data_IF_891820004414
#
_entry.id   IF_891820004414
#
_cell.length_a   1.000
_cell.length_b   1.000
_cell.length_c   1.000
_cell.angle_alpha   90.00
_cell.angle_beta   90.00
_cell.angle_gamma   90.00
#
_symmetry.space_group_name_H-M   'P 1'
#
loop_
_entity.id
_entity.type
_entity.pdbx_description
1 polymer ?
#
# COMPACT_ATOMS: atom_id res chain seq x y z
N UNK A 1 -26.33 -51.07 7.69
CA UNK A 1 -24.88 -50.66 6.58
C UNK A 1 -25.20 -50.22 5.34
N UNK A 2 -25.16 -49.39 4.18
CA UNK A 2 -24.95 -49.23 2.99
C UNK A 2 -25.38 -47.70 2.51
N UNK A 3 -24.25 -46.59 2.17
CA UNK A 3 -24.41 -45.82 1.98
C UNK A 3 -25.27 -45.36 0.70
N UNK A 4 -26.16 -44.39 0.71
CA UNK A 4 -25.91 -43.85 -0.76
C UNK A 4 -25.69 -42.45 -1.10
N UNK A 5 -24.33 -42.34 -2.29
CA UNK A 5 -23.97 -41.48 -3.16
C UNK A 5 -24.60 -40.46 -3.42
N UNK A 6 -24.62 -39.57 -3.18
CA UNK A 6 -25.99 -38.04 -4.01
C UNK A 6 -24.97 -37.43 -4.73
N UNK A 7 -24.16 -38.08 -6.23
CA UNK A 7 -23.76 -36.57 -7.09
C UNK A 7 -24.65 -35.64 -6.91
N UNK A 8 -24.34 -34.74 -6.76
CA UNK A 8 -24.63 -33.13 -7.31
C UNK A 8 -23.85 -32.82 -8.36
N UNK A 9 -25.07 -32.15 -9.74
CA UNK A 9 -24.37 -31.89 -11.06
C UNK A 9 -24.41 -30.52 -10.60
N UNK A 10 -23.52 -30.11 -11.23
CA UNK A 10 -22.68 -29.10 -12.05
C UNK A 10 -23.33 -28.10 -13.48
N UNK A 11 -24.52 -27.31 -12.89
CA UNK A 11 -24.99 -26.36 -13.64
C UNK A 11 -24.40 -25.42 -14.53
N UNK A 12 -23.86 -25.91 -15.99
CA UNK A 12 -22.99 -24.90 -16.55
C UNK A 12 -23.94 -24.04 -17.18
N UNK A 13 -23.86 -23.11 -17.20
CA UNK A 13 -24.54 -21.50 -17.99
C UNK A 13 -23.96 -21.29 -19.09
N UNK A 14 -24.34 -21.83 -20.26
CA UNK A 14 -24.33 -21.24 -21.79
C UNK A 14 -25.05 -20.05 -21.42
N UNK A 15 -24.54 -19.20 -22.09
CA UNK A 15 -24.54 -18.00 -22.69
C UNK A 15 -24.86 -17.80 -24.32
N UNK A 16 -26.21 -17.46 -24.75
CA UNK A 16 -26.82 -17.51 -26.27
C UNK A 16 -26.17 -16.03 -26.38
N UNK A 17 -25.62 -16.13 -27.64
CA UNK A 17 -25.01 -15.18 -28.47
C UNK A 17 -26.34 -14.77 -29.25
N UNK A 18 -26.61 -13.08 -29.18
CA UNK A 18 -27.51 -12.58 -30.18
C UNK A 18 -26.90 -12.40 -31.46
N UNK A 19 -27.21 -12.60 -32.71
CA UNK A 19 -26.81 -11.81 -33.86
C UNK A 19 -27.96 -10.70 -34.32
N UNK A 20 -26.99 -9.35 -34.36
CA UNK A 20 -27.26 -8.27 -34.52
C UNK A 20 -26.91 -8.15 -36.03
N UNK A 21 -27.51 -8.12 -37.27
CA UNK A 21 -27.75 -7.81 -38.30
C UNK A 21 -27.61 -6.50 -38.78
N UNK A 22 -26.14 -6.47 -39.72
CA UNK A 22 -25.72 -4.83 -39.68
C UNK A 22 -26.78 -4.10 -40.92
N UNK A 23 -27.06 -2.95 -40.34
CA UNK A 23 -27.60 -2.18 -42.16
C UNK A 23 -26.47 -0.88 -42.10
N UNK A 24 -26.07 -1.09 -43.51
CA UNK A 24 -25.49 0.32 -43.82
C UNK A 24 -25.95 1.54 -43.92
N UNK A 25 -25.31 2.57 -43.46
CA UNK A 25 -25.07 3.92 -43.49
C UNK A 25 -24.00 4.67 -44.00
N UNK A 26 -24.21 5.63 -44.50
CA UNK A 26 -23.05 6.18 -44.82
C UNK A 26 -21.95 7.38 -44.21
N UNK A 27 -20.90 7.41 -43.89
CA UNK A 27 -20.50 8.01 -42.97
C UNK A 27 -20.27 9.73 -43.04
N UNK A 28 -21.33 9.85 -42.40
CA UNK A 28 -21.22 11.48 -41.92
C UNK A 28 -19.62 11.96 -42.18
N UNK A 29 -19.31 13.41 -42.30
CA UNK A 29 -17.93 13.95 -41.95
C UNK A 29 -17.32 13.92 -40.34
N UNK A 30 -16.75 13.30 -40.43
CA UNK A 30 -15.37 13.00 -39.22
C UNK A 30 -15.97 14.43 -38.40
N UNK A 31 -16.39 14.86 -37.52
CA UNK A 31 -16.37 16.15 -36.16
C UNK A 31 -15.40 15.48 -35.41
N UNK A 32 -13.83 16.03 -35.78
CA UNK A 32 -12.75 16.19 -34.57
C UNK A 32 -13.50 16.75 -33.59
N UNK A 33 -14.22 16.17 -32.62
CA UNK A 33 -14.30 16.22 -31.43
C UNK A 33 -12.94 16.15 -30.01
N UNK A 34 -11.78 17.32 -30.63
CA UNK A 34 -10.85 16.94 -29.46
C UNK A 34 -11.23 17.42 -28.42
N UNK A 35 -11.94 17.04 -27.41
CA UNK A 35 -12.11 17.08 -26.08
C UNK A 35 -10.89 16.68 -25.32
N UNK A 36 -9.85 17.48 -25.57
CA UNK A 36 -8.46 16.93 -25.08
C UNK A 36 -8.59 17.13 -23.28
N UNK A 37 -9.11 16.49 -21.96
CA UNK A 37 -9.45 16.60 -20.88
C UNK A 37 -8.07 17.09 -20.51
N UNK A 38 -8.23 17.32 -19.28
CA UNK A 38 -6.73 18.01 -18.36
C UNK A 38 -6.40 16.98 -18.10
N UNK A 39 -4.84 16.44 -18.18
CA UNK A 39 -3.94 15.64 -18.06
C UNK A 39 -3.77 15.96 -16.06
N UNK A 40 -3.15 14.59 -15.59
CA UNK A 40 -2.63 14.46 -14.43
C UNK A 40 -1.52 14.61 -14.16
N UNK A 41 -0.80 15.72 -13.15
CA UNK A 41 0.82 16.25 -12.72
C UNK A 41 1.70 15.34 -12.95
N UNK A 42 2.59 15.68 -13.65
CA UNK A 42 3.50 14.65 -13.83
C UNK A 42 4.61 14.41 -12.67
N UNK A 43 5.01 13.32 -13.07
CA UNK A 43 5.82 13.10 -12.00
C UNK A 43 7.20 14.04 -11.34
N UNK A 44 7.45 14.45 -9.87
CA UNK A 44 8.22 15.74 -9.50
C UNK A 44 9.77 15.31 -10.33
N UNK A 45 10.71 15.68 -10.63
CA UNK A 45 12.04 15.40 -11.22
C UNK A 45 12.60 15.22 -9.73
N UNK A 46 12.70 15.91 -8.91
CA UNK A 46 13.39 15.57 -7.43
C UNK A 46 12.29 15.64 -6.04
N UNK A 47 13.40 15.36 -5.28
CA UNK A 47 12.26 15.16 -3.92
C UNK A 47 11.27 13.92 -3.38
N UNK A 48 10.94 13.94 -2.19
CA UNK A 48 9.98 12.89 -2.11
C UNK A 48 8.69 12.70 -3.19
N UNK A 49 8.96 11.46 -3.75
CA UNK A 49 7.59 11.05 -4.78
C UNK A 49 8.25 11.16 -5.91
N UNK A 50 9.75 11.72 -5.85
CA UNK A 50 10.15 12.38 -7.42
C UNK A 50 11.17 10.93 -7.91
N UNK A 51 11.68 11.39 -9.08
CA UNK A 51 12.13 10.81 -9.82
C UNK A 51 14.10 10.83 -9.85
N UNK A 52 14.03 11.56 -9.21
CA UNK A 52 15.54 11.79 -8.80
C UNK A 52 15.93 10.38 -8.04
N UNK A 53 16.35 9.52 -8.85
CA UNK A 53 16.75 7.95 -8.65
C UNK A 53 18.38 8.02 -8.51
N UNK A 54 18.66 7.49 -7.49
CA UNK A 54 20.09 7.46 -7.32
C UNK A 54 20.78 6.05 -7.79
N UNK A 55 19.55 4.58 -7.84
CA UNK A 55 19.65 3.76 -8.44
C UNK A 55 19.31 3.30 -9.75
N UNK A 56 19.87 2.78 -10.71
CA UNK A 56 19.38 2.89 -11.72
C UNK A 56 18.68 1.46 -12.70
N UNK A 57 18.77 0.38 -11.45
CA UNK A 57 18.06 -0.98 -11.06
C UNK A 57 17.74 -1.71 -9.33
N UNK A 58 17.23 -2.53 -10.09
CA UNK A 58 16.69 -3.51 -8.82
C UNK A 58 17.48 -5.08 -8.92
N UNK A 59 17.96 -5.63 -7.98
CA UNK A 59 18.30 -7.10 -7.75
C UNK A 59 17.33 -7.74 -7.19
N UNK A 60 16.46 -8.85 -7.18
CA UNK A 60 15.27 -9.54 -7.00
C UNK A 60 15.98 -11.23 -6.60
N UNK A 61 15.80 -10.64 -5.31
CA UNK A 61 16.34 -12.07 -4.34
C UNK A 61 14.81 -13.17 -3.78
N UNK A 62 14.84 -14.23 -3.78
CA UNK A 62 13.50 -15.07 -3.18
C UNK A 62 14.06 -16.48 -2.67
N UNK A 63 13.16 -16.88 -1.59
CA UNK A 63 13.40 -17.95 -0.96
C UNK A 63 11.98 -18.08 -0.48
N UNK A 64 12.10 -19.49 0.58
CA UNK A 64 10.98 -20.03 0.97
C UNK A 64 9.86 -20.59 0.56
N UNK A 65 8.76 -21.63 0.84
CA UNK A 65 7.84 -21.95 0.31
C UNK A 65 6.66 -21.62 0.72
N UNK A 66 5.47 -22.17 -0.12
CA UNK A 66 3.91 -21.91 0.57
C UNK A 66 3.59 -20.60 1.07
N UNK A 67 3.28 -20.21 1.97
CA UNK A 67 2.92 -19.09 2.71
C UNK A 67 3.87 -18.23 3.53
N UNK A 68 4.94 -19.54 3.73
CA UNK A 68 6.49 -18.90 4.25
C UNK A 68 7.07 -18.35 2.88
N UNK A 69 6.65 -17.92 1.90
CA UNK A 69 7.54 -17.12 0.71
C UNK A 69 7.59 -15.59 0.75
N UNK A 70 8.74 -15.28 0.72
CA UNK A 70 9.02 -14.03 0.17
C UNK A 70 10.17 -13.69 -0.75
N UNK A 71 9.99 -12.26 -0.78
CA UNK A 71 11.34 -11.56 -1.87
C UNK A 71 11.48 -10.62 -1.24
N UNK A 72 13.19 -10.30 -1.76
CA UNK A 72 14.15 -9.78 -0.95
C UNK A 72 14.66 -8.44 -2.31
N UNK A 73 14.82 -7.24 -2.56
CA UNK A 73 14.62 -6.19 -3.65
C UNK A 73 16.09 -5.18 -3.01
N UNK A 74 16.89 -4.99 -3.90
CA UNK A 74 18.46 -4.50 -3.68
C UNK A 74 18.76 -3.44 -4.28
N UNK A 75 18.73 -2.46 -4.38
CA UNK A 75 19.76 -0.85 -5.44
C UNK A 75 20.41 -1.29 -5.87
N UNK A 76 20.68 -1.71 -7.32
CA UNK A 76 21.84 -1.67 -7.62
C UNK A 76 22.42 -0.48 -8.98
N UNK A 77 23.18 -0.66 -9.48
CA UNK A 77 23.88 0.23 -10.25
C UNK A 77 23.52 1.97 -9.88
N UNK A 78 24.36 2.57 -8.79
CA UNK A 78 25.40 1.41 -8.26
C UNK A 78 24.83 0.65 -7.06
N UNK A 79 25.34 -0.10 -6.61
CA UNK A 79 24.96 -1.51 -5.73
C UNK A 79 25.91 -0.92 -4.41
N UNK A 80 25.27 -0.39 -3.30
CA UNK A 80 25.28 0.20 -2.17
C UNK A 80 26.04 -0.80 -0.99
N UNK A 81 27.12 -0.54 0.43
CA UNK A 81 27.17 -1.32 0.92
C UNK A 81 26.05 -1.72 1.68
N UNK A 82 25.65 -0.70 1.90
CA UNK A 82 24.07 -1.16 2.94
C UNK A 82 23.57 0.18 2.98
N UNK A 83 21.88 -0.47 3.20
CA UNK A 83 20.56 0.70 2.93
C UNK A 83 19.61 0.60 4.07
N UNK A 84 19.25 1.75 4.04
CA UNK A 84 17.64 1.51 4.82
C UNK A 84 16.90 0.47 4.71
N UNK A 85 16.40 0.06 5.55
CA UNK A 85 15.52 -1.48 5.52
C UNK A 85 13.58 -1.14 5.28
N UNK A 86 13.29 -1.13 4.19
CA UNK A 86 11.71 -1.31 4.14
C UNK A 86 11.12 -2.58 4.06
N UNK A 87 10.20 -2.70 4.81
CA UNK A 87 8.62 -3.87 4.90
C UNK A 87 7.84 -3.50 4.30
N UNK A 88 7.76 -4.11 2.93
CA UNK A 88 6.42 -3.51 2.43
C UNK A 88 5.09 -4.73 2.77
N UNK A 89 4.34 -5.11 2.92
CA UNK A 89 3.12 -6.10 3.02
C UNK A 89 2.01 -5.79 2.12
N UNK A 90 1.70 -6.68 1.29
CA UNK A 90 0.49 -6.09 -0.10
C UNK A 90 -0.87 -6.99 0.49
N UNK A 91 -1.81 -6.15 0.05
CA UNK A 91 -3.00 -6.84 0.69
C UNK A 91 -3.68 -7.76 0.40
N UNK A 92 -5.20 -8.13 0.49
CA UNK A 92 -5.62 -9.82 0.28
C UNK A 92 -5.27 -10.08 -1.18
N UNK A 93 -5.16 -11.41 -1.36
CA UNK A 93 -5.36 -12.06 -2.84
C UNK A 93 -3.76 -12.00 -3.80
N UNK A 94 -2.60 -11.09 -3.12
CA UNK A 94 -1.64 -11.79 -4.03
C UNK A 94 -0.74 -12.81 -3.40
N UNK A 95 -1.53 -14.00 -4.18
CA UNK A 95 -1.15 -15.34 -3.54
C UNK A 95 0.76 -15.84 -4.06
N UNK A 96 1.40 -14.78 -5.12
CA UNK A 96 2.61 -15.11 -5.70
C UNK A 96 2.82 -13.83 -6.58
N UNK A 97 4.29 -13.91 -6.53
CA UNK A 97 4.88 -12.66 -7.07
C UNK A 97 4.56 -11.36 -6.01
N UNK A 98 4.78 -10.26 -6.82
CA UNK A 98 4.53 -8.74 -6.32
C UNK A 98 4.87 -7.96 -7.12
N UNK A 99 3.60 -7.90 -7.96
CA UNK A 99 2.72 -7.37 -8.90
C UNK A 99 2.32 -5.99 -8.42
N UNK A 100 1.35 -6.46 -7.31
CA UNK A 100 0.10 -5.37 -6.37
C UNK A 100 1.05 -4.12 -6.17
N UNK A 101 2.23 -4.58 -5.33
CA UNK A 101 3.21 -3.74 -4.92
C UNK A 101 4.24 -3.12 -5.71
N UNK A 102 4.26 -3.56 -6.97
CA UNK A 102 5.82 -3.34 -7.93
C UNK A 102 6.23 -1.96 -8.02
N UNK A 103 5.08 -0.64 -8.46
CA UNK A 103 5.66 0.37 -8.57
C UNK A 103 6.50 1.06 -7.75
N UNK A 104 5.68 0.57 -6.16
CA UNK A 104 5.96 0.73 -5.18
C UNK A 104 7.78 0.69 -4.28
N UNK A 105 7.68 -0.87 -5.06
CA UNK A 105 8.65 -1.24 -4.91
C UNK A 105 9.91 -0.94 -5.28
N UNK A 106 9.86 -0.67 -7.11
CA UNK A 106 10.56 -0.07 -7.63
C UNK A 106 11.32 1.07 -7.03
N UNK A 107 10.18 2.23 -7.35
CA UNK A 107 10.51 3.37 -6.28
C UNK A 107 11.20 3.55 -5.28
N UNK A 108 11.22 3.03 -4.03
CA UNK A 108 11.45 2.36 -3.26
C UNK A 108 12.57 2.34 -3.20
N UNK A 109 12.78 0.92 -3.89
CA UNK A 109 14.10 0.28 -4.23
C UNK A 109 15.57 1.19 -4.98
N UNK A 110 15.20 2.21 -6.00
CA UNK A 110 15.38 3.18 -6.65
C UNK A 110 16.23 4.23 -5.64
N UNK A 111 15.01 4.61 -4.70
CA UNK A 111 15.39 5.98 -3.86
C UNK A 111 16.23 5.08 -2.86
N UNK A 112 17.55 4.25 -2.66
CA UNK A 112 18.36 3.69 -1.79
C UNK A 112 17.77 2.92 -0.78
N UNK A 113 16.74 2.21 -0.73
CA UNK A 113 16.43 1.10 -0.12
C UNK A 113 16.85 -0.15 -0.06
N UNK A 114 16.90 -1.19 0.66
CA UNK A 114 16.27 -2.68 0.32
C UNK A 114 14.88 -2.55 1.00
N UNK A 115 14.17 -3.29 -0.14
CA UNK A 115 12.60 -3.65 0.20
C UNK A 115 13.12 -5.62 0.79
N UNK A 116 11.93 -6.08 1.88
CA UNK A 116 11.26 -7.17 2.15
C UNK A 116 10.18 -7.10 1.90
N UNK A 117 9.81 -8.21 1.17
CA UNK A 117 7.96 -8.40 0.84
C UNK A 117 7.77 -9.80 1.29
N UNK A 118 6.93 -10.27 2.05
CA UNK A 118 6.50 -11.58 2.43
C UNK A 118 5.55 -12.04 1.94
N UNK A 119 5.10 -13.09 1.42
CA UNK A 119 3.92 -13.18 0.60
C UNK A 119 2.72 -13.65 1.74
N UNK A 120 2.79 -14.28 2.68
CA UNK A 120 2.13 -14.53 3.80
C UNK A 120 1.02 -15.01 3.83
N UNK A 121 0.14 -15.54 2.34
CA UNK A 121 -1.23 -15.62 2.19
C UNK A 121 -0.70 -16.66 0.55
N UNK A 122 -1.62 -17.64 0.33
CA UNK A 122 -1.39 -18.39 -0.89
C UNK A 122 -2.99 -18.46 -1.14
N UNK A 123 -3.86 -18.39 -0.71
CA UNK A 123 -5.26 -18.83 -0.73
C UNK A 123 -6.20 -17.57 -0.33
N UNK A 124 -8.02 -17.84 -0.29
CA UNK A 124 -8.55 -16.97 0.11
C UNK A 124 -9.10 -17.12 1.36
N UNK A 125 -8.70 -17.95 1.81
CA UNK A 125 -8.76 -18.42 3.66
C UNK A 125 -7.04 -18.66 4.57
N UNK A 126 -6.15 -19.39 3.24
CA UNK A 126 -5.22 -19.55 3.92
C UNK A 126 -3.99 -18.77 3.74
N UNK A 127 -3.17 -18.68 4.78
CA UNK A 127 -3.03 -19.46 6.03
C UNK A 127 -4.09 -19.14 6.91
N UNK A 128 -4.78 -17.88 7.62
CA UNK A 128 -5.81 -17.08 8.13
C UNK A 128 -6.64 -17.02 7.19
N UNK A 129 -8.04 -17.45 8.35
CA UNK A 129 -9.94 -17.00 8.09
C UNK A 129 -9.71 -15.62 7.95
N UNK A 130 -9.07 -14.40 7.67
CA UNK A 130 -9.30 -12.95 7.77
C UNK A 130 -9.23 -12.54 8.96
N UNK A 131 -10.52 -11.81 9.39
CA UNK A 131 -10.50 -10.97 10.49
C UNK A 131 -10.81 -12.10 12.03
N UNK A 132 -11.17 -13.14 11.78
CA UNK A 132 -11.71 -14.17 12.67
C UNK A 132 -10.04 -14.70 13.73
N UNK A 133 -9.45 -14.99 12.54
CA UNK A 133 -8.15 -15.83 13.52
C UNK A 133 -6.92 -15.18 12.23
N UNK A 134 -6.33 -14.22 12.57
CA UNK A 134 -5.09 -13.51 12.02
C UNK A 134 -3.73 -13.66 12.28
N UNK A 135 -3.46 -14.78 13.23
CA UNK A 135 -2.38 -14.99 13.72
C UNK A 135 -1.41 -16.43 12.76
N UNK A 136 -2.19 -16.92 12.21
CA UNK A 136 -1.02 -17.67 10.97
C UNK A 136 -0.59 -16.57 9.76
N UNK A 137 -1.41 -15.91 9.02
CA UNK A 137 -1.02 -14.41 8.18
C UNK A 137 0.21 -13.76 9.17
N UNK A 138 0.03 -13.73 10.24
CA UNK A 138 1.42 -12.96 11.29
C UNK A 138 2.29 -13.69 11.33
N UNK A 139 2.10 -15.03 11.83
CA UNK A 139 3.38 -15.94 11.72
C UNK A 139 3.87 -16.25 10.45
N UNK A 140 3.25 -16.35 9.14
CA UNK A 140 3.57 -16.19 7.64
C UNK A 140 4.51 -15.02 6.98
N UNK A 141 3.83 -14.05 7.79
CA UNK A 141 4.42 -12.77 7.17
C UNK A 141 6.16 -12.44 8.42
N UNK A 142 5.83 -12.89 9.57
CA UNK A 142 7.45 -12.56 10.35
C UNK A 142 8.03 -13.26 9.85
N UNK A 143 7.89 -15.09 9.47
CA UNK A 143 8.83 -15.94 9.23
C UNK A 143 9.61 -15.26 7.36
N UNK A 144 8.85 -14.81 6.77
CA UNK A 144 9.34 -14.25 5.82
C UNK A 144 9.96 -13.58 5.91
N UNK A 145 9.49 -12.08 6.39
CA UNK A 145 10.36 -11.06 7.19
C UNK A 145 11.78 -11.45 7.65
N UNK A 146 11.78 -12.49 8.67
CA UNK A 146 13.48 -13.13 9.03
C UNK A 146 13.91 -13.67 7.91
N UNK A 147 13.53 -14.96 7.03
CA UNK A 147 14.55 -15.11 6.20
C UNK A 147 14.72 -14.17 4.75
N UNK A 148 14.06 -13.23 4.86
CA UNK A 148 14.98 -11.99 4.08
C UNK A 148 15.69 -11.17 4.61
N UNK A 149 15.64 -10.96 6.07
CA UNK A 149 16.70 -10.41 6.53
C UNK A 149 18.24 -11.78 6.83
N UNK A 150 17.53 -12.81 6.87
CA UNK A 150 18.92 -13.90 6.67
C UNK A 150 19.79 -13.59 5.39
N UNK A 151 19.06 -13.89 4.10
CA UNK A 151 19.41 -13.77 3.00
C UNK A 151 19.92 -12.72 3.00
N UNK A 152 20.17 -11.37 3.28
CA UNK A 152 20.74 -10.36 3.26
C UNK A 152 21.59 -10.31 4.44
N UNK A 153 22.07 -10.96 4.64
CA UNK A 153 23.30 -11.11 5.61
C UNK A 153 24.19 -11.64 4.93
N UNK A 154 23.97 -12.81 3.38
CA UNK A 154 24.90 -13.33 2.78
C UNK A 154 25.75 -12.76 2.01
N UNK A 155 27.17 -13.23 1.65
CA UNK A 155 27.93 -12.02 0.76
C UNK A 155 27.48 -11.69 -0.31
N UNK A 156 28.14 -10.49 -0.84
CA UNK A 156 27.64 -9.69 -1.76
C UNK A 156 26.13 -9.15 -2.03
N UNK A 157 25.73 -9.41 -0.63
CA UNK A 157 24.56 -8.80 -0.70
C UNK A 157 24.51 -7.19 -0.09
N UNK A 158 23.44 -5.84 -0.30
CA UNK A 158 23.66 -4.53 0.77
C UNK A 158 22.74 -5.55 2.04
N UNK A 159 23.71 -4.21 2.80
CA UNK A 159 23.21 -4.90 3.97
C UNK A 159 22.23 -4.15 4.91
N UNK A 160 21.24 -4.57 5.25
CA UNK A 160 20.20 -3.71 5.75
C UNK A 160 20.30 -2.74 7.10
N UNK A 161 20.41 -1.26 7.20
CA UNK A 161 20.55 -0.52 8.18
C UNK A 161 18.81 -0.91 9.57
N UNK A 162 19.45 -1.97 10.01
CA UNK A 162 18.31 -2.27 10.76
C UNK A 162 17.62 -1.20 11.49
N UNK A 163 18.36 -0.10 12.43
CA UNK A 163 18.19 1.03 12.73
C UNK A 163 17.41 2.25 12.17
N UNK A 164 17.53 2.20 10.69
CA UNK A 164 16.43 2.73 10.03
C UNK A 164 15.52 2.23 9.35
N UNK A 165 14.16 1.23 10.14
CA UNK A 165 13.46 0.21 8.94
C UNK A 165 11.87 1.02 9.13
N UNK A 166 11.55 0.66 8.19
CA UNK A 166 9.73 1.22 7.90
C UNK A 166 8.95 0.65 7.55
N UNK A 167 8.25 0.39 8.05
CA UNK A 167 6.99 -0.61 7.53
C UNK A 167 5.56 0.21 6.31
N UNK A 168 5.10 -0.74 5.39
CA UNK A 168 4.40 0.08 4.84
C UNK A 168 3.21 -1.29 4.68
N UNK A 169 2.44 -1.09 4.70
CA UNK A 169 0.63 -2.33 4.30
C UNK A 169 -0.46 -1.49 4.24
N UNK A 170 -0.69 -2.54 3.03
CA UNK A 170 -1.84 -1.40 2.27
C UNK A 170 -2.97 -2.86 2.58
N UNK A 171 -4.30 -2.41 2.50
CA UNK A 171 -5.05 -3.15 3.46
C UNK A 171 -5.39 -4.19 4.40
N UNK A 172 -5.15 -5.49 4.15
CA UNK A 172 -5.19 -6.28 4.92
C UNK A 172 -4.07 -6.63 5.63
N UNK A 173 -2.82 -6.50 4.20
CA UNK A 173 -1.60 -5.93 4.73
C UNK A 173 -1.19 -4.69 5.72
N UNK A 174 -1.88 -4.10 5.84
CA UNK A 174 -2.19 -2.98 6.40
C UNK A 174 -2.29 -3.17 8.01
N UNK A 175 -3.28 -3.91 8.17
CA UNK A 175 -3.82 -4.53 9.59
C UNK A 175 -2.64 -5.38 10.17
N UNK A 176 -1.70 -5.92 9.26
CA UNK A 176 -0.50 -7.11 9.43
C UNK A 176 0.42 -6.06 10.03
N UNK A 177 0.86 -4.97 9.26
CA UNK A 177 1.70 -4.24 9.41
C UNK A 177 1.60 -3.58 11.03
N UNK A 178 0.58 -2.95 11.16
CA UNK A 178 0.20 -2.42 12.28
C UNK A 178 0.64 -3.62 13.45
N UNK A 179 -0.63 -4.69 13.55
CA UNK A 179 0.07 -5.50 14.55
C UNK A 179 2.01 -6.20 14.60
N UNK A 180 2.61 -6.61 13.45
CA UNK A 180 4.00 -6.14 13.41
C UNK A 180 4.28 -5.48 14.52
N UNK A 181 4.57 -4.36 13.36
CA UNK A 181 4.89 -3.14 14.04
C UNK A 181 4.71 -2.95 15.97
N UNK A 182 3.49 -3.17 16.08
CA UNK A 182 3.30 -3.43 17.96
C UNK A 182 3.99 -4.45 18.41
N UNK A 183 4.28 -5.68 18.01
CA UNK A 183 4.59 -6.51 18.74
C UNK A 183 6.07 -6.59 17.99
N UNK A 184 6.29 -6.02 17.30
CA UNK A 184 8.30 -5.84 16.66
C UNK A 184 8.99 -6.40 18.01
N UNK A 185 9.10 -6.13 18.99
CA UNK A 185 10.00 -6.87 19.81
C UNK A 185 10.25 -8.05 20.52
N UNK A 186 8.74 -8.16 20.52
CA UNK A 186 8.88 -9.77 21.10
C UNK A 186 8.90 -10.93 20.08
N UNK A 187 8.15 -10.64 18.65
CA UNK A 187 8.83 -11.63 17.66
C UNK A 187 10.11 -11.38 16.96
N UNK A 188 10.70 -10.55 17.25
CA UNK A 188 12.22 -10.59 17.04
C UNK A 188 12.41 -9.90 15.57
N UNK A 189 11.15 -9.03 15.31
CA UNK A 189 11.65 -7.83 14.19
C UNK A 189 12.38 -6.65 14.72
N UNK A 190 12.90 -5.97 13.52
CA UNK A 190 13.56 -4.71 13.56
C UNK A 190 12.61 -3.95 14.22
N UNK A 191 12.73 -2.67 14.99
CA UNK A 191 12.08 -1.32 15.51
C UNK A 191 11.81 -0.46 14.57
N UNK A 192 9.99 0.02 14.09
CA UNK A 192 9.71 0.67 13.78
C UNK A 192 9.97 1.98 13.82
N UNK A 193 10.32 2.60 12.69
CA UNK A 193 10.73 4.19 12.80
C UNK A 193 10.30 5.08 12.09
N UNK A 194 9.65 4.61 10.88
CA UNK A 194 8.77 5.07 9.78
C UNK A 194 7.63 4.27 9.81
N UNK A 195 5.82 4.23 9.69
CA UNK A 195 4.93 3.64 9.38
C UNK A 195 3.42 4.44 8.55
N UNK A 196 3.83 3.47 7.35
CA UNK A 196 2.67 3.77 6.13
C UNK A 196 1.41 2.67 6.40
N UNK A 197 0.47 2.77 6.77
CA UNK A 197 -0.81 2.36 6.48
C UNK A 197 -1.71 3.15 5.32
N UNK A 198 -2.03 2.31 4.17
CA UNK A 198 -2.97 2.25 3.09
C UNK A 198 -4.14 1.65 3.13
N UNK A 199 -5.26 2.47 3.69
CA UNK A 199 -6.44 2.17 3.04
C UNK A 199 -6.72 0.75 4.03
N UNK A 200 -5.96 0.66 5.47
CA UNK A 200 -6.06 -0.61 6.25
C UNK A 200 -7.46 -1.52 6.32
N UNK A 201 -7.61 -2.89 6.29
CA UNK A 201 -8.68 -3.39 6.61
C UNK A 201 -8.30 -5.32 6.27
N UNK A 202 -8.99 -5.86 7.53
CA UNK A 202 -9.25 -7.25 7.40
C UNK A 202 -10.34 -7.88 6.53
N UNK A 203 -10.93 -7.16 6.06
CA UNK A 203 -12.18 -7.70 5.30
C UNK A 203 -13.69 -8.30 5.69
N UNK A 204 -13.49 -7.52 7.20
CA UNK A 204 -14.74 -7.74 8.22
C UNK A 204 -15.74 -7.18 7.98
N UNK A 205 -16.73 -6.83 8.92
CA UNK A 205 -17.83 -5.86 8.95
C UNK A 205 -17.75 -4.80 9.38
N UNK A 206 -17.73 -4.29 10.50
CA UNK A 206 -17.02 -2.76 11.10
C UNK A 206 -16.32 -3.03 12.30
N UNK A 207 -15.11 -2.25 11.94
CA UNK A 207 -13.98 -2.21 12.93
C UNK A 207 -13.12 -3.23 12.06
N UNK A 208 -12.16 -3.99 12.89
CA UNK A 208 -10.71 -4.27 12.45
C UNK A 208 -10.95 -5.46 13.67
N UNK A 209 -11.43 -6.31 13.43
CA UNK A 209 -11.46 -7.48 14.36
C UNK A 209 -9.85 -8.53 14.65
N UNK A 210 -9.41 -8.12 13.36
CA UNK A 210 -7.84 -8.81 13.01
C UNK A 210 -6.99 -7.80 13.78
N UNK A 211 -7.28 -6.32 14.18
CA UNK A 211 -6.30 -5.47 14.89
C UNK A 211 -6.01 -5.72 16.30
N UNK A 212 -4.63 -5.92 16.90
CA UNK A 212 -4.92 -5.97 18.62
C UNK A 212 -5.55 -4.70 18.85
N UNK A 213 -5.57 -5.10 20.06
CA UNK A 213 -6.66 -4.56 21.24
C UNK A 213 -6.15 -3.48 21.58
N UNK A 214 -4.49 -3.49 21.49
CA UNK A 214 -3.78 -2.36 22.20
C UNK A 214 -2.32 -2.09 20.79
N UNK A 215 -2.28 -0.74 20.88
CA UNK A 215 -1.01 -0.33 20.08
C UNK A 215 0.11 0.25 20.48
N UNK A 216 0.31 0.16 21.46
CA UNK A 216 1.17 0.69 22.92
C UNK A 216 2.69 0.36 22.17
N UNK A 217 2.63 -0.94 22.05
CA UNK A 217 4.13 -1.72 21.63
C UNK A 217 4.66 -1.01 20.33
N UNK A 218 3.84 -0.14 19.82
CA UNK A 218 4.28 0.70 18.74
C UNK A 218 4.93 1.84 19.09
N UNK A 219 6.78 2.26 19.17
CA UNK A 219 7.03 3.21 19.97
C UNK A 219 7.25 4.97 19.19
N UNK A 220 6.71 5.50 20.65
CA UNK A 220 6.45 6.74 20.63
C UNK A 220 6.49 7.80 19.28
N UNK A 221 8.38 7.61 18.98
CA UNK A 221 9.24 7.68 18.41
C UNK A 221 9.40 7.68 16.57
N UNK A 222 8.32 6.97 16.97
CA UNK A 222 7.86 6.53 15.00
C UNK A 222 7.32 7.77 14.15
N UNK A 223 6.99 7.89 13.13
CA UNK A 223 6.91 8.93 11.87
C UNK A 223 5.25 7.92 11.56
N UNK A 224 4.38 8.12 11.53
CA UNK A 224 3.27 7.22 11.35
C UNK A 224 2.31 8.33 10.27
N UNK A 225 2.05 7.55 9.49
CA UNK A 225 0.67 7.80 8.36
C UNK A 225 -0.26 6.84 8.60
N UNK A 226 -1.82 7.30 8.45
CA UNK A 226 -2.99 6.55 8.29
C UNK A 226 -3.29 7.03 7.16
N UNK A 227 -3.48 6.36 6.35
CA UNK A 227 -4.56 6.86 5.27
C UNK A 227 -5.65 5.89 4.77
N UNK A 228 -6.72 6.82 4.47
CA UNK A 228 -8.19 6.19 3.82
C UNK A 228 -8.34 7.20 2.91
N UNK A 229 -8.85 6.00 1.77
CA UNK A 229 -9.54 7.15 0.93
C UNK A 229 -11.09 7.50 1.01
N UNK A 230 -11.62 8.38 0.39
CA UNK A 230 -13.12 8.99 0.26
C UNK A 230 -13.81 7.42 -0.39
N UNK A 231 -13.79 7.01 -1.62
CA UNK A 231 -14.48 6.25 -2.27
C UNK A 231 -14.14 4.84 -2.27
N UNK A 232 -12.89 4.31 -0.39
CA UNK A 232 -12.20 3.05 -0.10
C UNK A 232 -13.29 2.88 0.79
N UNK A 233 -12.26 1.89 1.90
CA UNK A 233 -13.12 0.59 3.01
C UNK A 233 -14.51 1.47 3.73
N UNK A 234 -13.84 2.82 4.35
CA UNK A 234 -14.64 3.47 5.00
C UNK A 234 -16.27 4.14 4.70
N UNK A 235 -16.30 4.32 3.19
CA UNK A 235 -17.26 4.14 2.17
C UNK A 235 -18.24 3.78 2.20
N UNK A 236 -18.05 2.22 2.91
CA UNK A 236 -18.79 0.69 2.27
C UNK A 236 -20.16 0.83 3.56
N UNK A 237 -20.87 0.58 2.81
CA UNK A 237 -22.11 0.23 4.37
C UNK A 237 -22.15 -0.61 5.46
N UNK A 238 -21.54 0.28 6.71
CA UNK A 238 -21.39 -0.46 7.88
C UNK A 238 -19.91 -0.56 8.41
N UNK A 239 -19.19 0.32 7.35
CA UNK A 239 -17.70 0.22 7.85
C UNK A 239 -17.05 1.71 8.27
N UNK A 240 -18.04 2.37 8.76
CA UNK A 240 -17.63 3.74 8.96
C UNK A 240 -16.47 3.78 10.16
N UNK A 241 -16.56 2.54 10.53
CA UNK A 241 -15.42 2.97 11.88
C UNK A 241 -14.26 1.75 11.41
N UNK A 242 -14.15 1.28 10.28
CA UNK A 242 -12.94 0.30 10.33
C UNK A 242 -12.05 1.19 9.80
N UNK A 243 -10.81 0.61 8.82
CA UNK A 243 -9.53 1.19 8.40
C UNK A 243 -8.77 2.13 9.46
N UNK A 244 -8.45 3.20 9.11
CA UNK A 244 -7.47 4.43 9.90
C UNK A 244 -8.59 4.53 11.10
N UNK A 245 -10.01 4.66 10.93
CA UNK A 245 -10.76 5.03 11.75
C UNK A 245 -10.94 4.05 12.75
N UNK A 246 -10.21 2.94 12.93
CA UNK A 246 -10.27 1.86 14.22
C UNK A 246 -8.96 1.96 14.42
N UNK A 247 -7.59 2.25 13.68
CA UNK A 247 -6.45 1.73 13.98
C UNK A 247 -6.11 3.85 14.54
N UNK A 248 -6.76 4.52 14.51
CA UNK A 248 -5.75 5.61 15.16
C UNK A 248 -6.26 5.82 16.44
N UNK A 249 -7.31 5.74 16.80
CA UNK A 249 -7.73 5.85 18.75
C UNK A 249 -6.69 4.80 19.21
N UNK A 250 -6.44 4.09 18.96
CA UNK A 250 -5.27 3.07 19.48
C UNK A 250 -3.87 3.79 19.53
N UNK A 251 -3.58 4.66 18.87
CA UNK A 251 -2.18 5.13 18.70
C UNK A 251 -2.20 6.42 19.46
N UNK A 252 -3.22 6.85 20.74
CA UNK A 252 -2.58 7.88 21.61
C UNK A 252 -1.73 8.20 22.24
N UNK A 253 -0.65 7.19 22.19
CA UNK A 253 0.57 7.52 23.09
C UNK A 253 1.74 8.04 21.88
N UNK A 254 1.47 7.69 21.14
CA UNK A 254 1.95 8.83 19.94
C UNK A 254 1.43 9.98 19.87
N UNK A 255 2.73 10.89 19.93
CA UNK A 255 2.50 12.22 19.71
C UNK A 255 2.27 12.59 18.47
N UNK A 256 1.40 14.28 18.62
CA UNK A 256 0.53 14.20 17.24
C UNK A 256 1.62 14.92 16.10
N UNK A 257 2.52 15.33 16.48
CA UNK A 257 3.57 15.87 15.73
C UNK A 257 4.43 14.66 14.70
N UNK A 258 3.66 13.71 15.50
CA UNK A 258 4.51 12.14 14.80
C UNK A 258 3.57 11.30 13.93
N UNK A 259 2.63 11.40 14.35
CA UNK A 259 1.26 11.08 13.41
C UNK A 259 -0.01 11.86 12.77
N UNK A 260 -0.36 11.58 11.55
CA UNK A 260 -1.48 11.87 11.13
C UNK A 260 -2.65 11.20 10.41
N UNK A 261 -3.32 11.51 10.45
CA UNK A 261 -5.06 11.17 9.81
C UNK A 261 -5.22 10.98 8.67
N UNK A 262 -4.99 10.42 7.18
CA UNK A 262 -4.93 11.60 6.31
C UNK A 262 -6.70 10.98 5.19
N UNK A 263 -6.89 11.60 4.17
CA UNK A 263 -7.83 10.93 3.71
C UNK A 263 -7.74 11.56 2.03
N UNK A 264 -7.87 10.91 1.03
CA UNK A 264 -7.99 10.91 -0.82
C UNK A 264 -8.71 11.22 -0.82
N UNK A 265 -9.28 11.60 -1.53
CA UNK A 265 -10.46 12.30 -2.51
C UNK A 265 -10.23 11.99 -4.26
N UNK A 266 -11.43 11.00 -4.84
CA UNK A 266 -11.22 11.72 -6.03
C UNK A 266 -11.69 12.80 -6.28
N UNK A 267 -10.78 12.75 -7.34
CA UNK A 267 -10.65 14.46 -8.32
C UNK A 267 -10.57 13.50 -9.89
N UNK A 268 -11.97 14.18 -10.38
CA UNK A 268 -12.87 13.93 -11.92
C UNK A 268 -12.46 15.20 -12.61
N UNK A 269 -11.61 15.76 -12.45
CA UNK A 269 -11.27 17.31 -12.88
C UNK A 269 -10.75 16.98 -14.60
N UNK A 270 -9.86 16.21 -14.39
CA UNK A 270 -8.96 15.45 -15.90
C UNK A 270 -8.80 14.38 -16.30
N UNK A 271 -8.73 14.02 -17.26
CA UNK A 271 -9.03 12.48 -18.27
C UNK A 271 -7.69 11.54 -17.96
N UNK A 272 -7.20 10.13 -16.88
CA UNK A 272 -8.08 10.07 -16.80
C UNK A 272 -8.58 10.58 -14.90
N UNK A 273 -9.74 10.59 -14.49
CA UNK A 273 -9.82 10.97 -13.03
C UNK A 273 -8.65 9.95 -11.88
N UNK A 274 -7.98 10.71 -10.79
CA UNK A 274 -7.26 10.47 -9.70
C UNK A 274 -8.24 9.84 -8.75
N UNK A 275 -8.17 8.60 -8.63
CA UNK A 275 -9.11 7.77 -8.10
C UNK A 275 -8.47 7.32 -6.61
N UNK A 276 -9.50 7.78 -6.11
CA UNK A 276 -9.38 7.39 -4.26
C UNK A 276 -10.72 5.82 -4.00
N UNK A 277 -10.36 5.09 -4.68
CA UNK A 277 -10.98 4.02 -4.64
C UNK A 277 -9.56 2.91 -3.88
N UNK A 278 -10.47 2.06 -2.97
CA UNK A 278 -9.30 0.89 -2.15
C UNK A 278 -7.91 0.66 -3.34
N UNK A 279 -7.10 0.31 -2.76
CA UNK A 279 -5.81 -0.06 -3.28
C UNK A 279 -5.20 1.35 -4.69
N UNK A 280 -4.90 2.64 -4.00
CA UNK A 280 -4.65 3.81 -4.50
C UNK A 280 -3.21 3.32 -5.10
N UNK A 281 -1.98 2.83 -4.03
CA UNK A 281 -0.38 2.41 -4.22
C UNK A 281 -0.71 0.94 -5.34
N UNK A 282 -1.75 0.20 -5.01
CA UNK A 282 -1.62 -1.12 -5.71
C UNK A 282 -2.18 -0.97 -7.02
N UNK A 283 -1.55 -0.07 -8.25
CA UNK A 283 -1.60 -0.40 -9.65
C UNK A 283 -3.18 -0.41 -9.79
N UNK A 284 -3.82 0.26 -9.97
CA UNK A 284 -5.37 0.27 -10.24
C UNK A 284 -5.65 0.28 -11.66
N UNK A 285 -6.37 -0.42 -12.35
CA UNK A 285 -7.73 -1.49 -11.47
C UNK A 285 -7.32 -2.74 -11.40
N UNK A 286 -7.15 -3.43 -10.39
CA UNK A 286 -7.27 -5.07 -10.21
C UNK A 286 -5.65 -5.88 -10.36
N UNK A 287 -4.50 -4.56 -10.02
CA UNK A 287 -3.10 -5.03 -9.76
C UNK A 287 -2.44 -5.34 -10.95
N UNK A 288 -2.57 -4.03 -11.92
CA UNK A 288 -1.52 -3.81 -13.04
C UNK A 288 -1.51 -3.11 -13.60
N UNK A 289 -2.31 -1.88 -13.13
CA UNK A 289 -2.35 -0.82 -14.12
C UNK A 289 -1.22 0.33 -13.56
N UNK A 290 -0.94 1.20 -14.24
CA UNK A 290 0.63 1.87 -14.50
C UNK A 290 0.54 2.91 -13.14
N UNK A 291 1.19 3.06 -12.47
CA UNK A 291 1.34 4.49 -11.33
C UNK A 291 0.91 5.78 -12.61
N UNK A 292 0.59 6.76 -11.19
CA UNK A 292 -0.66 7.70 -11.80
C UNK A 292 -0.21 8.97 -10.55
N UNK A 293 -0.45 9.79 -10.88
CA UNK A 293 0.20 11.16 -10.24
C UNK A 293 -0.61 10.96 -8.38
N UNK A 294 -1.74 10.10 -7.85
CA UNK A 294 -1.91 9.71 -6.68
C UNK A 294 -0.54 8.67 -6.14
N UNK A 295 0.33 7.85 -6.98
CA UNK A 295 1.20 7.95 -6.62
C UNK A 295 2.44 8.43 -6.36
N UNK A 296 3.45 9.32 -7.13
CA UNK A 296 4.24 9.81 -6.88
C UNK A 296 3.57 10.75 -6.36
N UNK A 297 2.33 11.99 -6.39
CA UNK A 297 2.07 13.18 -5.18
C UNK A 297 1.37 12.93 -4.01
N UNK A 298 1.04 11.53 -3.45
CA UNK A 298 0.53 11.04 -2.53
C UNK A 298 1.92 10.25 -1.75
N UNK A 299 1.18 8.63 -2.27
CA UNK A 299 1.62 7.26 -1.88
C UNK A 299 3.46 7.67 -1.54
N UNK A 300 4.14 7.79 -2.27
CA UNK A 300 5.25 7.62 -2.56
C UNK A 300 6.16 8.99 -2.08
N UNK A 301 5.54 9.91 -2.61
CA UNK A 301 6.10 11.22 -1.13
C UNK A 301 5.66 11.31 -0.06
N UNK A 302 4.45 10.99 0.59
CA UNK A 302 4.73 10.44 1.91
C UNK A 302 5.88 9.33 2.51
N UNK A 303 5.24 8.10 1.67
CA UNK A 303 6.64 7.04 1.94
C UNK A 303 7.93 7.56 2.10
N UNK A 304 8.07 8.14 1.12
CA UNK A 304 9.67 9.31 1.35
C UNK A 304 10.08 9.83 2.08
N UNK A 305 9.02 10.79 2.93
CA UNK A 305 8.58 12.05 3.83
C UNK A 305 8.81 11.31 5.36
N UNK A 306 8.33 10.20 5.67
CA UNK A 306 8.16 9.86 6.24
C UNK A 306 9.84 8.79 6.62
N UNK A 307 9.91 8.74 5.95
CA UNK A 307 11.69 7.92 5.89
C UNK A 307 12.51 8.46 6.85
N UNK A 308 12.81 9.75 5.60
CA UNK A 308 13.50 11.26 5.68
C UNK A 308 13.88 11.69 6.68
N UNK A 309 12.38 12.37 7.52
CA UNK A 309 11.88 12.38 8.93
C UNK A 309 11.90 12.01 9.48
N UNK A 310 11.80 9.93 9.47
CA UNK A 310 12.35 9.52 10.54
C UNK A 310 13.65 9.14 11.25
N UNK A 311 14.15 9.15 9.95
CA UNK A 311 15.95 9.39 9.86
C UNK A 311 17.03 10.25 9.90
N UNK A 312 16.86 11.03 9.53
CA UNK A 312 17.59 12.40 9.21
C UNK A 312 16.85 13.91 9.28
N UNK A 313 15.50 13.25 10.21
CA UNK A 313 14.80 15.17 10.39
C UNK A 313 14.27 15.98 9.24
N UNK A 314 14.35 15.37 8.14
CA UNK A 314 14.37 16.49 6.87
C UNK A 314 13.00 15.79 6.14
N UNK A 315 12.30 16.88 5.24
CA UNK A 315 10.72 16.65 4.62
C UNK A 315 9.50 15.99 5.13
N UNK A 316 9.91 16.27 6.74
CA UNK A 316 8.83 16.46 7.62
C UNK A 316 7.68 17.01 7.33
N UNK A 317 7.62 18.30 6.68
CA UNK A 317 6.18 19.19 6.49
C UNK A 317 5.75 18.10 4.88
N UNK A 318 6.05 17.06 4.03
CA UNK A 318 5.44 16.46 3.24
C UNK A 318 4.94 15.15 3.56
N UNK A 319 4.84 14.99 4.79
CA UNK A 319 3.95 13.47 5.89
C UNK A 319 3.29 13.71 6.62
N UNK A 320 3.68 14.66 7.41
CA UNK A 320 3.24 15.45 9.10
C UNK A 320 2.94 16.37 9.08
N UNK A 321 1.51 16.79 10.17
CA UNK A 321 1.08 17.89 9.91
C UNK A 321 0.28 18.64 8.76
N UNK A 322 -1.13 19.54 9.32
CA UNK A 322 -1.41 20.18 7.77
C UNK A 322 -0.73 21.27 7.33
N UNK A 323 0.18 20.89 6.45
CA UNK A 323 0.78 21.64 5.69
C UNK A 323 0.39 21.88 4.26
N UNK A 324 0.89 22.77 3.54
CA UNK A 324 1.07 22.97 2.22
C UNK A 324 1.20 21.70 1.11
N UNK A 325 2.47 21.76 1.94
CA UNK A 325 3.34 20.83 0.97
C UNK A 325 2.81 19.29 1.26
N UNK A 326 2.46 18.79 2.15
CA UNK A 326 1.43 17.68 2.50
C UNK A 326 0.27 17.11 1.88
N UNK A 327 -0.74 18.49 1.93
CA UNK A 327 -1.80 18.74 1.22
C UNK A 327 -1.90 18.32 -0.33
N UNK A 328 -0.87 18.96 -0.86
CA UNK A 328 -0.91 19.28 -2.34
C UNK A 328 -0.77 18.22 -3.00
N UNK A 329 -1.47 17.69 -4.16
CA UNK A 329 -1.19 16.70 -5.35
C UNK A 329 -0.41 16.71 -6.22
N UNK A 330 -0.37 18.66 -6.61
CA UNK A 330 0.18 18.83 -7.77
C UNK A 330 -0.84 19.23 -8.24
N UNK A 331 -0.81 19.78 -9.80
CA UNK A 331 -1.65 20.70 -10.62
C UNK A 331 -1.69 19.97 -11.75
N UNK A 332 -3.02 20.25 -12.23
CA UNK A 332 -3.27 19.62 -13.48
C UNK A 332 -2.95 20.26 -14.39
N UNK A 333 -3.23 19.80 -15.92
CA UNK A 333 -1.80 20.22 -16.90
C UNK A 333 -2.34 21.59 -17.17
N UNK A 334 -3.98 22.24 -16.82
CA UNK A 334 -4.74 23.38 -17.17
C UNK A 334 -4.25 24.47 -15.95
N UNK A 335 -3.26 24.37 -14.99
CA UNK A 335 -3.45 25.02 -13.75
C UNK A 335 -4.06 24.69 -12.71
N UNK A 336 -4.97 23.71 -12.45
CA UNK A 336 -5.99 23.52 -11.72
C UNK A 336 -5.43 22.59 -10.05
N UNK A 337 -5.50 23.43 -9.50
CA UNK A 337 -5.05 22.67 -8.12
C UNK A 337 -5.64 21.13 -8.56
N UNK A 338 -4.96 20.15 -8.11
CA UNK A 338 -5.84 19.10 -7.90
C UNK A 338 -6.36 18.88 -6.31
N UNK A 339 -7.64 17.91 -6.02
CA UNK A 339 -8.06 18.34 -4.94
C UNK A 339 -6.96 17.77 -3.72
N UNK A 340 -7.33 19.06 -2.41
CA UNK A 340 -5.96 18.59 -1.59
C UNK A 340 -6.34 17.32 -0.61
N UNK A 341 -5.53 16.58 -0.21
CA UNK A 341 -5.69 15.77 1.26
C UNK A 341 -6.23 16.21 2.22
N UNK A 342 -7.18 15.50 2.63
CA UNK A 342 -7.51 16.03 4.18
C UNK A 342 -6.88 15.56 5.07
N UNK A 343 -6.37 16.07 6.18
CA UNK A 343 -5.57 15.94 7.37
C UNK A 343 -6.08 16.15 8.73
N UNK A 344 -6.07 15.54 9.57
CA UNK A 344 -6.70 15.08 10.73
C UNK A 344 -5.59 14.72 11.77
N UNK A 345 -6.00 14.94 13.38
CA UNK A 345 -4.86 15.05 14.07
C UNK A 345 -6.30 13.38 15.04
N UNK A 346 -7.47 13.36 14.43
CA UNK A 346 -8.77 12.85 15.19
C UNK A 346 -9.44 12.11 14.38
N UNK A 347 -9.73 10.48 14.66
CA UNK A 347 -10.65 9.84 14.37
C UNK A 347 -12.02 10.03 14.72
N UNK A 348 -13.11 10.13 13.81
CA UNK A 348 -13.02 9.84 12.10
C UNK A 348 -13.18 10.34 11.12
N UNK A 349 -12.39 10.05 10.30
CA UNK A 349 -12.27 10.49 8.75
C UNK A 349 -14.40 10.06 8.02
N UNK A 350 -14.58 10.78 7.27
CA UNK A 350 -15.84 10.91 6.98
C UNK A 350 -15.73 11.29 5.42
N UNK A 351 -16.08 10.33 5.03
CA UNK A 351 -16.56 10.60 3.26
C UNK A 351 -17.68 12.06 2.63
#
# INVERSE_FOLDING_TARGET
>A
MTARVAKGQLTLMVMLGVLVTGGCAPPGPRETTGETGSQQPAQPPSGPGGSDYPHADMRVGSGGEGVYGWYVFEPIHPQPASAPLAIILHGYAEYSGYDMMYELIRHTVRKGNVVIYPRWQTGLAFPCAGAFDIEPCMTSARVGIQSGLEFLNGPGRVRPQLERTSYFGFSFGGILTANLANRHASIGLPTPRAIFLEDPHDGGTDGEGGLDESLDGIPASVKLQCHSSEEGIISEKGKAHSSCNAVFPKLGHIPDENKDLVMLRTDRHGTPPLSSRHGVSAGGPGYGGRADACDWNFVWKVWDALRSCAYDGTDCQYALGDTPEHRSLGVWSDGQPVIPLVIQDAAPLRP
#
